data_IF_622860256928
#
_entry.id   IF_622860256928
#
_cell.length_a   1.000
_cell.length_b   1.000
_cell.length_c   1.000
_cell.angle_alpha   90.00
_cell.angle_beta   90.00
_cell.angle_gamma   90.00
#
_symmetry.space_group_name_H-M   'P 1'
#
loop_
_entity.id
_entity.type
_entity.pdbx_description
1 polymer ?
#
# COMPACT_ATOMS: atom_id res chain seq x y z
N UNK A 1 59.14 -15.45 -45.79
CA UNK A 1 57.78 -14.68 -45.96
C UNK A 1 57.30 -14.22 -44.19
N UNK A 2 58.01 -13.70 -43.74
CA UNK A 2 57.63 -13.36 -42.04
C UNK A 2 56.26 -12.38 -41.89
N UNK A 3 55.14 -13.17 -41.20
CA UNK A 3 53.88 -12.68 -40.98
C UNK A 3 53.66 -12.13 -39.83
N UNK A 4 53.96 -10.77 -39.76
CA UNK A 4 53.63 -9.76 -38.20
C UNK A 4 52.71 -10.04 -38.09
N UNK A 5 51.37 -10.68 -36.92
CA UNK A 5 50.32 -10.49 -36.70
C UNK A 5 50.65 -9.22 -35.57
N UNK A 6 49.87 -8.32 -36.24
CA UNK A 6 49.25 -6.65 -35.37
C UNK A 6 48.46 -7.41 -34.31
N UNK A 7 48.45 -7.12 -33.14
CA UNK A 7 47.23 -7.49 -32.18
C UNK A 7 47.09 -6.24 -31.80
N UNK A 8 45.50 -5.70 -32.59
CA UNK A 8 45.02 -4.82 -32.04
C UNK A 8 44.24 -5.05 -30.80
N UNK A 9 44.47 -4.02 -29.87
CA UNK A 9 43.31 -4.82 -28.62
C UNK A 9 42.44 -3.42 -28.75
N UNK A 10 41.18 -3.80 -28.52
CA UNK A 10 40.00 -3.01 -28.53
C UNK A 10 39.89 -3.15 -27.28
N UNK A 11 40.16 -1.75 -26.63
CA UNK A 11 39.59 -1.13 -24.78
C UNK A 11 38.17 -0.66 -25.36
N UNK A 12 37.15 -1.46 -24.52
CA UNK A 12 35.92 -1.60 -24.57
C UNK A 12 35.85 -0.53 -23.34
N UNK A 13 35.41 0.85 -23.23
CA UNK A 13 35.04 1.17 -21.92
C UNK A 13 33.73 1.13 -22.19
N UNK A 14 33.73 -0.05 -21.11
CA UNK A 14 31.92 0.37 -20.07
C UNK A 14 32.11 1.75 -19.83
N UNK A 15 30.78 2.26 -20.71
CA UNK A 15 30.59 3.55 -19.77
C UNK A 15 29.50 2.83 -18.29
N UNK A 16 29.72 2.93 -16.79
CA UNK A 16 28.94 2.74 -15.50
C UNK A 16 28.29 4.30 -15.81
N UNK A 17 27.08 3.85 -16.01
CA UNK A 17 25.95 5.04 -16.25
C UNK A 17 25.83 4.66 -14.42
N UNK A 18 26.20 5.51 -13.68
CA UNK A 18 25.93 5.81 -11.98
C UNK A 18 24.23 6.13 -12.24
N UNK A 19 23.44 5.31 -12.78
CA UNK A 19 21.71 5.35 -12.47
C UNK A 19 21.91 5.91 -10.67
N UNK A 20 22.03 7.12 -10.18
CA UNK A 20 20.91 7.10 -8.98
C UNK A 20 20.09 7.00 -8.77
N UNK A 21 19.89 5.87 -8.32
CA UNK A 21 18.38 5.28 -8.28
C UNK A 21 17.99 6.55 -6.57
N UNK A 22 17.63 7.23 -7.00
CA UNK A 22 16.83 7.69 -6.11
C UNK A 22 15.88 6.97 -5.02
N UNK A 23 15.35 6.77 -3.18
CA UNK A 23 14.76 6.59 -2.74
C UNK A 23 13.20 6.57 -2.68
N UNK A 24 12.57 5.95 -3.09
CA UNK A 24 11.22 6.21 -3.23
C UNK A 24 10.86 6.88 -2.05
N UNK A 25 10.13 8.12 -2.21
CA UNK A 25 9.65 9.24 -1.22
C UNK A 25 8.32 8.23 -0.14
N UNK A 26 8.91 8.03 0.62
CA UNK A 26 7.36 7.72 2.00
C UNK A 26 6.83 8.79 3.07
N UNK A 27 6.66 8.33 3.91
CA UNK A 27 5.37 9.51 5.04
C UNK A 27 5.89 8.56 6.20
N UNK A 28 5.47 9.96 7.31
CA UNK A 28 5.42 9.14 8.47
C UNK A 28 4.24 9.83 9.13
N UNK A 29 2.89 10.02 8.89
CA UNK A 29 1.73 10.76 9.02
C UNK A 29 1.54 10.25 10.34
N UNK A 30 1.42 11.58 11.45
CA UNK A 30 1.50 11.79 12.81
C UNK A 30 -0.46 11.62 13.49
N UNK A 31 -1.14 11.13 12.51
CA UNK A 31 -2.61 11.68 12.35
C UNK A 31 -3.04 9.86 13.15
N UNK A 32 -4.89 9.64 12.88
CA UNK A 32 -5.03 8.59 13.97
C UNK A 32 -5.46 7.78 12.38
N UNK A 33 -4.27 6.45 12.59
CA UNK A 33 -4.47 5.40 11.69
C UNK A 33 -5.66 4.65 11.21
N UNK A 34 -6.52 4.34 9.88
CA UNK A 34 -7.79 4.07 9.52
C UNK A 34 -6.78 2.85 8.49
N UNK A 35 -7.52 1.54 9.40
CA UNK A 35 -7.39 0.30 8.02
C UNK A 35 -8.11 0.78 7.11
N UNK A 36 -7.30 0.43 5.64
CA UNK A 36 -8.13 0.06 4.49
C UNK A 36 -7.51 1.18 3.84
N UNK A 37 -8.10 1.55 2.49
CA UNK A 37 -8.27 2.26 1.57
C UNK A 37 -9.24 2.86 1.53
N UNK A 38 -9.43 4.49 0.96
CA UNK A 38 -10.72 5.15 0.78
C UNK A 38 -10.71 4.71 -0.75
N UNK A 39 -12.01 4.79 -1.47
CA UNK A 39 -12.19 4.49 -2.77
C UNK A 39 -13.44 5.95 -3.24
N UNK A 40 -13.15 6.41 -4.15
CA UNK A 40 -13.97 7.57 -4.74
C UNK A 40 -14.05 6.92 -6.30
N UNK A 41 -16.12 7.16 -6.83
CA UNK A 41 -16.00 6.69 -7.90
C UNK A 41 -16.03 8.24 -8.87
N UNK A 42 -15.85 7.90 -10.24
CA UNK A 42 -16.34 9.32 -11.04
C UNK A 42 -16.75 8.23 -12.30
N UNK A 43 -18.04 9.61 -12.72
CA UNK A 43 -18.33 9.46 -14.29
C UNK A 43 -17.30 9.26 -15.22
N UNK A 44 -18.38 7.77 -15.57
CA UNK A 44 -17.18 7.20 -16.94
C UNK A 44 -18.45 6.80 -18.04
N UNK A 45 -18.31 7.31 -19.12
CA UNK A 45 -19.36 7.33 -20.68
C UNK A 45 -19.29 6.26 -21.06
N UNK A 46 -20.41 4.89 -20.78
CA UNK A 46 -20.55 3.86 -21.26
C UNK A 46 -20.28 3.74 -23.05
N UNK A 47 -19.41 3.12 -23.44
CA UNK A 47 -18.82 2.26 -24.55
C UNK A 47 -17.25 3.75 -24.80
N UNK A 48 -17.55 4.34 -23.78
CA UNK A 48 -16.23 5.13 -24.20
C UNK A 48 -14.84 4.84 -24.28
N UNK A 49 -14.30 4.32 -25.21
CA UNK A 49 -13.15 3.61 -25.96
C UNK A 49 -11.79 4.07 -25.59
N UNK A 50 -12.08 5.78 -25.06
CA UNK A 50 -10.87 6.08 -25.64
C UNK A 50 -10.11 7.46 -24.79
N UNK A 51 -10.66 7.58 -24.05
CA UNK A 51 -10.60 8.23 -22.76
C UNK A 51 -9.65 7.88 -21.87
N UNK A 52 -10.35 6.23 -21.64
CA UNK A 52 -9.21 5.67 -20.28
C UNK A 52 -8.16 5.18 -21.43
N UNK A 53 -7.15 5.85 -22.20
CA UNK A 53 -6.43 4.61 -22.89
C UNK A 53 -5.33 6.45 -23.08
N UNK A 54 -5.49 7.43 -21.80
CA UNK A 54 -4.94 8.92 -22.04
C UNK A 54 -3.90 8.34 -20.87
N UNK A 55 -2.74 8.54 -20.44
CA UNK A 55 -2.35 8.59 -19.10
C UNK A 55 -2.34 9.48 -18.78
N UNK A 56 -3.01 10.90 -18.98
CA UNK A 56 -3.24 12.36 -18.46
C UNK A 56 -4.47 12.16 -17.45
N UNK A 57 -5.91 11.40 -18.41
CA UNK A 57 -6.75 10.71 -17.73
C UNK A 57 -6.97 10.20 -16.85
N UNK A 58 -5.81 9.05 -16.87
CA UNK A 58 -5.57 7.83 -15.55
C UNK A 58 -4.51 8.31 -14.35
N UNK A 59 -4.16 9.53 -14.59
CA UNK A 59 -3.60 9.74 -13.48
C UNK A 59 -3.98 10.78 -12.47
N UNK A 60 -4.70 12.35 -13.10
CA UNK A 60 -5.63 12.53 -12.24
C UNK A 60 -6.91 13.34 -13.64
N UNK A 61 -7.10 13.44 -14.65
CA UNK A 61 -8.23 13.78 -15.06
C UNK A 61 -9.33 13.34 -15.23
N UNK A 62 -9.66 12.26 -14.21
CA UNK A 62 -10.99 11.55 -13.77
C UNK A 62 -11.29 12.28 -12.98
N UNK A 63 -10.71 13.03 -12.20
CA UNK A 63 -11.42 14.17 -11.18
C UNK A 63 -11.98 15.12 -11.97
N UNK A 64 -11.91 15.54 -12.91
CA UNK A 64 -12.52 16.68 -13.40
C UNK A 64 -14.04 16.32 -14.16
N UNK A 65 -14.22 14.93 -13.93
CA UNK A 65 -15.52 14.25 -13.89
C UNK A 65 -16.49 14.36 -12.92
N UNK A 66 -17.85 14.37 -12.37
CA UNK A 66 -18.46 14.47 -11.56
C UNK A 66 -17.78 13.15 -10.68
N UNK A 67 -17.69 13.55 -9.50
CA UNK A 67 -17.68 12.42 -8.53
C UNK A 67 -19.06 12.18 -8.17
N UNK A 68 -19.11 10.84 -8.45
CA UNK A 68 -20.41 10.13 -7.75
C UNK A 68 -20.53 9.81 -6.42
N UNK A 69 -19.55 9.20 -5.74
CA UNK A 69 -19.67 9.38 -4.05
C UNK A 69 -18.31 8.47 -3.45
N UNK A 70 -17.87 7.89 -2.44
CA UNK A 70 -16.80 7.42 -2.11
C UNK A 70 -16.84 6.40 -0.73
N UNK A 71 -16.24 5.32 -0.78
CA UNK A 71 -16.32 4.45 0.59
C UNK A 71 -14.96 4.39 1.18
N UNK A 72 -14.81 4.26 2.34
CA UNK A 72 -13.87 3.99 2.71
C UNK A 72 -13.29 3.20 3.54
N UNK A 73 -12.48 2.37 4.27
CA UNK A 73 -12.06 1.31 4.92
C UNK A 73 -11.72 0.08 4.16
N UNK A 74 -11.42 0.24 3.24
CA UNK A 74 -11.53 -1.19 2.21
C UNK A 74 -10.44 -1.90 2.08
N UNK A 75 -10.54 -3.19 2.69
CA UNK A 75 -8.96 -4.16 2.47
C UNK A 75 -8.66 -4.56 1.01
N UNK A 76 -9.99 -5.02 0.83
CA UNK A 76 -10.20 -6.03 -0.10
C UNK A 76 -10.12 -4.73 -1.44
N UNK A 77 -8.92 -5.27 -2.56
CA UNK A 77 -9.13 -4.10 -3.62
C UNK A 77 -9.31 -4.08 -4.71
N UNK A 78 -9.25 -5.65 -5.29
CA UNK A 78 -9.42 -6.34 -6.54
C UNK A 78 -10.59 -6.07 -6.86
N UNK A 79 -10.76 -5.74 -8.34
CA UNK A 79 -12.28 -5.69 -8.70
C UNK A 79 -12.35 -7.32 -9.87
N UNK A 80 -13.63 -7.88 -8.97
CA UNK A 80 -14.60 -8.60 -10.06
C UNK A 80 -15.74 -8.26 -10.15
N UNK A 81 -16.05 -8.01 -11.60
CA UNK A 81 -17.65 -7.40 -11.75
C UNK A 81 -18.04 -8.38 -13.15
N UNK A 82 -19.09 -8.99 -13.06
CA UNK A 82 -19.58 -9.64 -13.81
C UNK A 82 -21.55 -9.33 -14.25
N UNK A 83 -21.34 -9.14 -15.56
CA UNK A 83 -22.65 -8.52 -16.11
C UNK A 83 -23.92 -9.43 -15.37
N UNK A 84 -25.28 -9.18 -15.38
CA UNK A 84 -26.19 -10.26 -14.82
C UNK A 84 -26.76 -11.32 -16.31
N UNK A 85 -25.26 -10.93 -17.08
CA UNK A 85 -26.06 -12.15 -18.40
C UNK A 85 -25.32 -13.45 -18.10
N UNK A 86 -26.36 -14.60 -18.23
CA UNK A 86 -26.00 -15.76 -17.74
C UNK A 86 -25.12 -15.96 -19.37
N UNK A 87 -23.76 -16.23 -19.63
CA UNK A 87 -22.73 -16.99 -20.50
C UNK A 87 -22.89 -18.35 -21.03
N UNK A 88 -23.81 -18.81 -19.64
CA UNK A 88 -24.28 -20.81 -19.91
C UNK A 88 -25.84 -21.05 -21.00
N UNK A 89 -26.04 -21.02 -22.33
CA UNK A 89 -27.04 -21.40 -22.61
C UNK A 89 -27.29 -23.06 -21.73
N UNK A 90 -27.41 -23.02 -20.73
CA UNK A 90 -28.11 -24.30 -20.33
C UNK A 90 -30.04 -24.73 -21.63
N UNK A 91 -28.70 -25.30 -22.43
CA UNK A 91 -29.31 -26.42 -23.44
C UNK A 91 -30.17 -27.14 -22.90
N UNK A 92 -31.57 -26.81 -21.99
CA UNK A 92 -32.39 -27.40 -21.36
C UNK A 92 -33.26 -27.07 -22.26
N UNK A 93 -33.38 -28.15 -23.63
CA UNK A 93 -34.45 -29.27 -24.56
C UNK A 93 -35.37 -29.73 -23.21
N UNK A 94 -36.20 -28.92 -22.74
CA UNK A 94 -37.70 -29.09 -22.41
C UNK A 94 -38.45 -28.48 -22.70
N UNK A 95 -39.37 -28.78 -23.36
CA UNK A 95 -41.06 -28.13 -24.02
C UNK A 95 -42.14 -28.38 -22.65
N UNK A 96 -42.12 -26.66 -21.69
CA UNK A 96 -43.80 -26.59 -21.75
C UNK A 96 -43.89 -25.72 -20.87
N UNK A 97 -44.77 -25.03 -21.75
CA UNK A 97 -45.45 -23.43 -20.69
C UNK A 97 -45.94 -23.54 -19.10
N UNK A 98 -46.02 -22.29 -18.77
CA UNK A 98 -47.25 -21.90 -18.31
C UNK A 98 -46.69 -20.29 -17.37
N UNK A 99 -47.11 -19.58 -16.97
CA UNK A 99 -47.30 -18.14 -16.90
C UNK A 99 -47.69 -17.88 -15.23
N UNK A 100 -46.95 -16.38 -14.69
CA UNK A 100 -47.42 -15.71 -13.44
C UNK A 100 -46.67 -16.57 -12.31
N UNK A 101 -46.17 -14.75 -11.35
CA UNK A 101 -46.21 -14.31 -11.11
C UNK A 101 -44.78 -13.08 -10.32
N UNK A 102 -45.61 -12.44 -10.29
CA UNK A 102 -44.92 -11.12 -9.53
C UNK A 102 -44.81 -10.98 -7.82
N UNK A 103 -43.35 -10.42 -7.82
CA UNK A 103 -42.96 -10.49 -6.45
C UNK A 103 -41.67 -9.82 -6.19
N UNK A 104 -41.26 -8.96 -5.89
CA UNK A 104 -40.23 -8.34 -6.00
C UNK A 104 -39.53 -8.93 -4.46
N UNK A 105 -38.59 -9.28 -4.53
CA UNK A 105 -37.35 -10.11 -3.24
C UNK A 105 -35.98 -9.94 -3.14
N UNK A 106 -35.67 -8.20 -2.26
CA UNK A 106 -34.44 -7.95 -1.95
C UNK A 106 -33.17 -9.77 -1.31
N UNK A 107 -32.22 -10.57 -2.24
CA UNK A 107 -31.83 -11.23 -1.42
C UNK A 107 -30.65 -10.93 -1.64
N UNK A 108 -29.18 -11.58 -1.28
CA UNK A 108 -28.02 -11.34 -1.01
C UNK A 108 -27.43 -12.75 -0.79
N UNK A 109 -26.28 -12.81 -1.50
CA UNK A 109 -24.71 -13.60 -1.52
C UNK A 109 -24.97 -15.70 -1.34
N UNK A 110 -24.08 -16.38 -2.10
CA UNK A 110 -23.27 -17.29 -1.35
C UNK A 110 -22.81 -18.11 -2.55
N UNK A 111 -21.69 -18.37 -3.26
CA UNK A 111 -20.67 -19.25 -4.07
C UNK A 111 -21.75 -20.39 -3.25
N UNK A 112 -21.67 -21.43 -4.47
CA UNK A 112 -21.50 -23.06 -4.56
C UNK A 112 -21.52 -23.76 -5.67
N UNK A 113 -20.69 -24.93 -6.45
CA UNK A 113 -21.06 -25.23 -7.26
C UNK A 113 -22.04 -26.39 -7.47
N UNK A 114 -22.20 -26.59 -9.27
CA UNK A 114 -23.85 -26.93 -9.97
C UNK A 114 -23.60 -28.42 -9.15
N UNK A 115 -23.76 -28.77 -8.72
CA UNK A 115 -24.68 -30.18 -8.60
C UNK A 115 -25.59 -30.11 -7.39
N UNK A 116 -26.93 -29.59 -7.30
CA UNK A 116 -28.37 -30.01 -6.79
C UNK A 116 -29.56 -29.19 -6.99
N UNK A 117 -30.50 -29.98 -8.00
CA UNK A 117 -31.48 -29.60 -8.63
C UNK A 117 -32.33 -28.84 -7.59
N UNK A 118 -32.22 -28.10 -6.81
CA UNK A 118 -33.08 -27.44 -6.15
C UNK A 118 -33.20 -26.12 -6.21
N UNK A 119 -34.25 -25.11 -7.08
CA UNK A 119 -34.98 -24.39 -7.07
C UNK A 119 -33.87 -22.74 -6.85
N UNK A 120 -33.16 -22.71 -7.82
CA UNK A 120 -32.22 -21.54 -8.08
C UNK A 120 -32.99 -20.86 -8.23
N UNK A 121 -33.40 -19.72 -7.59
CA UNK A 121 -34.21 -18.51 -8.33
C UNK A 121 -33.18 -17.65 -9.42
N UNK A 122 -34.22 -18.28 -10.42
CA UNK A 122 -33.65 -17.82 -11.66
C UNK A 122 -33.61 -16.10 -11.76
N UNK A 123 -32.26 -15.97 -12.06
CA UNK A 123 -31.95 -14.05 -12.45
C UNK A 123 -33.06 -13.98 -13.24
N UNK A 124 -34.16 -13.33 -13.46
CA UNK A 124 -34.61 -12.77 -13.93
C UNK A 124 -34.06 -13.02 -15.90
N UNK A 125 -35.39 -13.41 -16.82
CA UNK A 125 -35.18 -13.89 -18.19
C UNK A 125 -33.56 -13.67 -18.95
N UNK A 126 -32.93 -14.59 -18.86
CA UNK A 126 -31.75 -14.75 -19.89
C UNK A 126 -32.28 -14.23 -21.19
N UNK A 127 -33.02 -13.76 -21.74
CA UNK A 127 -33.53 -13.87 -22.91
C UNK A 127 -33.37 -12.47 -23.75
N UNK A 128 -33.02 -11.42 -22.82
CA UNK A 128 -32.85 -10.29 -23.43
C UNK A 128 -32.08 -9.24 -22.73
N UNK A 129 -30.49 -9.80 -22.11
CA UNK A 129 -29.71 -9.06 -21.60
C UNK A 129 -28.79 -8.50 -22.83
N UNK A 130 -28.45 -7.46 -22.98
CA UNK A 130 -27.68 -6.14 -23.47
C UNK A 130 -26.64 -6.23 -22.73
N UNK A 131 -25.39 -6.50 -23.33
CA UNK A 131 -23.75 -6.74 -22.81
C UNK A 131 -23.36 -5.69 -22.86
N UNK A 132 -24.32 -4.51 -23.95
CA UNK A 132 -23.57 -3.09 -24.04
C UNK A 132 -24.79 -2.38 -23.14
N UNK A 133 -24.95 -2.79 -22.51
CA UNK A 133 -25.51 -2.02 -21.71
C UNK A 133 -25.54 -1.37 -20.36
N UNK A 134 -26.00 -0.14 -19.82
CA UNK A 134 -25.55 0.13 -18.62
C UNK A 134 -25.74 -0.31 -17.64
N UNK A 135 -25.27 -1.47 -15.92
CA UNK A 135 -26.04 -1.77 -15.09
C UNK A 135 -25.72 -1.35 -14.00
N UNK A 136 -26.48 -1.12 -12.90
CA UNK A 136 -26.50 -0.62 -11.90
C UNK A 136 -26.24 -2.18 -10.79
N UNK A 137 -25.56 -1.67 -9.81
CA UNK A 137 -25.37 -2.77 -8.76
C UNK A 137 -24.07 -2.35 -7.49
N UNK A 138 -24.04 -3.15 -6.59
CA UNK A 138 -22.88 -2.76 -5.22
C UNK A 138 -21.62 -3.26 -5.11
N UNK A 139 -21.68 -4.07 -6.36
CA UNK A 139 -20.41 -4.86 -6.36
C UNK A 139 -19.31 -4.60 -6.58
N UNK A 140 -18.93 -3.14 -6.34
CA UNK A 140 -17.96 -2.20 -5.96
C UNK A 140 -17.99 -1.46 -4.97
N UNK A 141 -17.03 -2.59 -4.02
CA UNK A 141 -16.95 -2.00 -2.53
C UNK A 141 -18.12 -2.00 -1.62
N UNK A 142 -19.25 -2.12 -2.22
CA UNK A 142 -20.52 -2.17 -1.44
C UNK A 142 -21.17 -0.53 -1.90
N UNK A 143 -20.74 0.22 -3.05
CA UNK A 143 -21.13 1.81 -3.24
C UNK A 143 -22.11 1.46 -4.61
N UNK A 144 -23.33 1.60 -4.59
CA UNK A 144 -24.24 1.55 -5.41
C UNK A 144 -24.06 2.36 -6.71
N UNK A 145 -23.48 1.83 -8.05
CA UNK A 145 -23.35 2.80 -8.80
C UNK A 145 -23.72 1.65 -10.50
N UNK A 146 -23.00 2.21 -10.61
CA UNK A 146 -22.92 1.62 -12.73
C UNK A 146 -21.46 0.61 -13.02
N UNK A 147 -21.33 -0.48 -12.82
CA UNK A 147 -20.24 -1.02 -12.74
C UNK A 147 -19.19 -1.22 -14.22
N UNK A 148 -20.28 -1.08 -14.98
CA UNK A 148 -19.96 -1.32 -16.91
C UNK A 148 -19.13 -0.25 -17.10
N UNK A 149 -19.63 1.20 -16.62
CA UNK A 149 -18.68 2.63 -16.82
C UNK A 149 -18.49 3.42 -16.00
N UNK A 150 -17.38 3.07 -14.88
CA UNK A 150 -17.30 4.05 -13.90
C UNK A 150 -15.71 4.02 -13.88
N UNK A 151 -15.41 5.51 -13.47
CA UNK A 151 -13.78 5.53 -13.06
C UNK A 151 -13.64 5.28 -11.75
N UNK A 152 -12.43 4.27 -10.87
CA UNK A 152 -12.47 4.24 -9.53
C UNK A 152 -11.06 4.98 -8.82
N UNK A 153 -11.32 5.46 -8.28
CA UNK A 153 -10.12 5.93 -7.18
C UNK A 153 -9.35 5.55 -6.13
N UNK A 154 -8.68 4.42 -5.92
CA UNK A 154 -8.30 4.08 -4.58
C UNK A 154 -7.63 4.64 -3.73
N UNK A 155 -7.24 5.80 -2.87
CA UNK A 155 -5.71 5.93 -2.13
C UNK A 155 -5.97 5.57 -0.71
N UNK A 156 -4.48 5.63 -0.64
CA UNK A 156 -4.42 5.44 0.89
C UNK A 156 -2.78 5.00 1.10
N UNK A 157 -2.26 4.42 2.07
CA UNK A 157 -0.47 4.27 2.64
C UNK A 157 -0.31 2.99 2.40
N UNK A 158 0.31 2.21 1.76
CA UNK A 158 0.91 0.68 2.15
C UNK A 158 1.92 1.27 2.76
N UNK A 159 1.74 0.24 4.12
CA UNK A 159 2.86 -0.15 4.90
C UNK A 159 3.62 -1.03 5.30
N UNK A 160 4.96 -1.08 4.81
CA UNK A 160 5.63 -2.02 4.84
C UNK A 160 6.47 -2.77 5.88
N UNK A 161 6.06 -3.94 6.28
CA UNK A 161 6.17 -4.99 7.17
C UNK A 161 7.92 -5.08 7.55
N UNK A 162 8.65 -5.01 6.07
CA UNK A 162 9.96 -5.79 5.70
C UNK A 162 10.58 -4.63 4.91
N UNK A 163 11.97 -4.48 5.35
CA UNK A 163 12.57 -3.33 4.06
C UNK A 163 13.54 -4.90 2.82
N UNK A 164 12.90 -4.14 1.86
CA UNK A 164 13.10 -4.87 0.40
C UNK A 164 12.42 -4.68 -0.66
N UNK A 165 12.25 -5.75 -1.73
CA UNK A 165 11.34 -5.11 -2.69
C UNK A 165 10.31 -5.88 -2.88
N UNK A 166 9.35 -5.08 -3.10
CA UNK A 166 7.98 -5.50 -3.03
C UNK A 166 7.43 -5.41 -4.86
N UNK A 167 7.20 -6.55 -5.34
CA UNK A 167 6.84 -6.31 -6.85
C UNK A 167 4.73 -6.22 -6.79
N UNK A 168 4.83 -5.17 -7.28
CA UNK A 168 3.00 -5.53 -7.34
C UNK A 168 2.33 -5.78 -8.54
N UNK A 169 1.43 -6.48 -8.55
CA UNK A 169 1.05 -7.39 -9.84
C UNK A 169 -0.36 -7.21 -10.37
N UNK A 170 -0.61 -6.92 -11.35
CA UNK A 170 -2.17 -7.02 -11.95
C UNK A 170 -2.50 -8.04 -12.63
N UNK A 171 -3.22 -9.15 -12.31
CA UNK A 171 -3.41 -10.55 -13.03
C UNK A 171 -3.88 -10.19 -14.54
N UNK A 172 -4.95 -9.41 -14.33
CA UNK A 172 -5.42 -8.90 -15.86
C UNK A 172 -5.56 -7.17 -15.76
N UNK A 173 -6.27 -6.50 -17.00
CA UNK A 173 -6.90 -5.32 -16.52
C UNK A 173 -7.48 -5.01 -17.86
N UNK A 174 -8.49 -4.85 -17.07
CA UNK A 174 -10.04 -4.75 -17.89
C UNK A 174 -11.27 -3.67 -17.49
N UNK A 175 -11.35 -2.53 -18.51
CA UNK A 175 -10.95 -1.94 -19.15
C UNK A 175 -9.06 -0.99 -19.16
N UNK A 176 -9.11 -0.61 -17.90
CA UNK A 176 -7.74 0.53 -17.88
C UNK A 176 -7.25 0.40 -16.34
N UNK A 177 -6.02 0.83 -15.95
CA UNK A 177 -5.74 0.75 -14.77
C UNK A 177 -4.04 1.29 -14.58
N UNK A 178 -3.95 1.64 -13.83
CA UNK A 178 -2.82 2.26 -13.05
C UNK A 178 -2.23 1.88 -12.10
N UNK A 179 -1.46 1.69 -11.23
CA UNK A 179 -0.83 1.74 -10.19
C UNK A 179 0.25 2.88 -10.11
N UNK A 180 0.17 3.71 -9.00
CA UNK A 180 1.45 4.40 -8.26
C UNK A 180 1.62 4.19 -6.41
N UNK A 181 3.12 4.37 -6.48
CA UNK A 181 3.68 3.81 -5.44
C UNK A 181 4.52 4.99 -4.71
N UNK A 182 4.42 5.94 -3.95
CA UNK A 182 5.20 7.12 -3.43
C UNK A 182 5.08 8.40 -3.16
N UNK A 183 5.23 9.29 -2.26
CA UNK A 183 4.93 10.98 -2.18
C UNK A 183 5.22 11.42 -3.93
N UNK A 184 5.03 12.45 -4.12
CA UNK A 184 4.35 13.11 -5.09
C UNK A 184 4.42 11.77 -6.30
N UNK A 185 4.47 10.80 -6.26
CA UNK A 185 3.81 10.07 -7.40
C UNK A 185 2.31 9.20 -7.08
N UNK A 186 2.13 8.91 -6.23
CA UNK A 186 0.64 8.25 -6.19
C UNK A 186 -0.01 9.73 -5.73
N UNK A 187 0.44 10.35 -4.51
CA UNK A 187 -0.01 11.70 -4.15
C UNK A 187 0.77 12.33 -2.94
N UNK A 188 0.58 13.26 -2.03
CA UNK A 188 1.71 14.31 -1.83
C UNK A 188 1.51 13.54 -0.15
N UNK A 189 2.93 13.11 0.68
CA UNK A 189 2.70 12.84 2.18
C UNK A 189 1.41 13.50 3.03
N UNK A 190 0.77 13.18 3.88
CA UNK A 190 -0.21 13.84 4.58
C UNK A 190 -1.14 14.69 3.55
N UNK A 191 -1.72 13.98 2.58
CA UNK A 191 -2.82 14.78 1.35
C UNK A 191 -3.28 13.81 0.99
N UNK A 192 -3.91 12.76 1.46
CA UNK A 192 -4.55 11.45 0.89
C UNK A 192 -5.93 12.20 0.11
N UNK A 193 -6.67 13.06 0.82
CA UNK A 193 -7.53 13.71 0.59
C UNK A 193 -8.06 14.83 -0.49
N UNK A 194 -6.36 15.37 -0.64
CA UNK A 194 -6.88 16.08 -1.98
C UNK A 194 -6.69 15.91 -3.29
N UNK A 195 -6.81 16.62 -4.24
CA UNK A 195 -6.93 16.44 -5.53
C UNK A 195 -5.51 15.61 -6.45
N UNK A 196 -6.17 15.10 -7.24
CA UNK A 196 -4.80 13.98 -7.56
C UNK A 196 -3.83 15.22 -8.21
N UNK A 197 -2.42 14.20 -7.91
CA UNK A 197 -1.30 14.85 -8.36
C UNK A 197 -1.13 14.45 -9.84
N UNK A 198 -0.34 15.46 -10.95
CA UNK A 198 -0.49 15.13 -12.25
C UNK A 198 0.42 14.30 -12.57
N UNK A 199 0.81 13.30 -11.51
CA UNK A 199 2.22 12.40 -11.93
C UNK A 199 1.80 11.05 -13.10
N UNK A 200 2.54 11.02 -14.18
CA UNK A 200 2.55 9.85 -14.65
C UNK A 200 3.53 8.76 -14.47
N UNK A 201 4.36 8.88 -13.54
CA UNK A 201 5.44 7.95 -13.53
C UNK A 201 4.50 6.72 -12.69
N UNK A 202 3.80 5.85 -13.35
CA UNK A 202 3.42 5.00 -12.96
C UNK A 202 4.02 3.67 -12.57
N UNK A 203 4.15 3.11 -11.31
CA UNK A 203 5.01 1.80 -10.94
C UNK A 203 4.32 1.15 -11.95
N UNK A 204 2.57 0.58 -12.28
CA UNK A 204 2.21 -0.69 -13.28
C UNK A 204 0.93 0.52 -14.02
N UNK A 205 1.48 0.13 -15.29
CA UNK A 205 0.68 1.03 -16.49
C UNK A 205 0.27 -0.32 -17.07
N UNK A 206 -1.40 -0.24 -16.96
CA UNK A 206 -2.09 -1.15 -17.16
C UNK A 206 -2.66 -0.60 -18.42
N UNK A 207 -2.45 0.70 -19.09
CA UNK A 207 -3.25 1.53 -19.54
C UNK A 207 -3.35 0.71 -21.03
N UNK A 208 -4.31 0.44 -21.66
CA UNK A 208 -4.48 -0.21 -22.57
C UNK A 208 -5.08 0.56 -23.95
N UNK A 209 -4.02 0.57 -24.99
CA UNK A 209 -5.31 1.16 -26.57
C UNK A 209 -6.01 0.17 -27.10
N UNK A 210 -7.32 0.83 -27.22
CA UNK A 210 -8.49 -0.07 -27.69
C UNK A 210 -8.18 -0.82 -28.45
N UNK A 211 -7.42 -1.29 -29.21
CA UNK A 211 -7.05 -2.21 -30.29
C UNK A 211 -5.91 -3.35 -29.78
N UNK A 212 -5.30 -2.98 -28.47
CA UNK A 212 -4.52 -3.95 -27.83
C UNK A 212 -4.95 -5.57 -27.35
N UNK A 213 -5.02 -6.80 -26.91
CA UNK A 213 -5.39 -7.38 -26.21
C UNK A 213 -4.64 -7.27 -24.45
N UNK A 214 -5.62 -7.53 -23.41
CA UNK A 214 -5.51 -6.85 -22.21
C UNK A 214 -4.08 -7.86 -21.63
N UNK A 215 -3.46 -6.60 -21.20
CA UNK A 215 -2.20 -6.84 -20.44
C UNK A 215 -2.50 -7.90 -19.24
N UNK A 216 -1.55 -9.24 -18.99
CA UNK A 216 -1.66 -9.96 -18.15
C UNK A 216 -0.87 -9.84 -17.80
N UNK A 217 -0.63 -10.56 -16.62
CA UNK A 217 0.91 -10.18 -15.32
C UNK A 217 1.43 -9.18 -15.31
N UNK A 218 1.19 -8.11 -15.20
CA UNK A 218 1.98 -6.89 -15.27
C UNK A 218 2.55 -6.43 -13.97
N UNK A 219 3.81 -6.25 -13.77
CA UNK A 219 3.97 -6.38 -13.00
C UNK A 219 4.88 -4.87 -12.39
N UNK A 220 5.03 -4.00 -11.14
CA UNK A 220 6.15 -2.67 -10.88
C UNK A 220 6.82 -3.12 -9.70
N UNK A 221 8.05 -3.04 -9.47
CA UNK A 221 8.83 -3.35 -8.63
C UNK A 221 8.93 -1.73 -7.41
N UNK A 222 8.80 -1.65 -6.37
CA UNK A 222 9.33 -1.00 -5.89
C UNK A 222 10.41 -1.33 -4.08
N UNK A 223 11.42 -0.96 -3.91
CA UNK A 223 12.12 -0.89 -2.69
C UNK A 223 11.58 -0.17 -1.59
N UNK A 224 11.05 -1.09 -0.76
CA UNK A 224 10.42 0.08 0.42
C UNK A 224 11.11 -0.32 1.69
N UNK A 225 11.47 0.81 2.95
CA UNK A 225 12.09 0.51 4.14
C UNK A 225 11.01 0.12 5.47
N UNK A 226 11.36 -1.19 5.89
CA UNK A 226 10.08 -1.33 7.02
C UNK A 226 9.66 0.05 7.81
N UNK A 227 8.76 0.20 8.26
CA UNK A 227 8.21 1.18 9.01
C UNK A 227 7.70 2.27 8.34
N UNK A 228 8.02 2.66 6.94
CA UNK A 228 7.35 3.83 6.76
C UNK A 228 5.73 3.64 5.75
N UNK A 229 5.38 4.63 5.62
CA UNK A 229 3.92 4.41 4.75
C UNK A 229 4.79 5.34 3.28
N UNK A 230 4.11 4.49 2.78
CA UNK A 230 4.19 4.57 0.91
C UNK A 230 2.46 4.94 0.72
N UNK A 231 2.48 6.04 0.16
CA UNK A 231 1.30 6.94 -0.19
C UNK A 231 0.95 5.64 -1.62
N UNK A 232 -0.43 4.97 -1.62
CA UNK A 232 -0.64 3.94 -2.95
C UNK A 232 -2.19 4.67 -3.26
N UNK A 233 -1.57 4.73 -4.89
CA UNK A 233 -2.83 5.24 -5.72
C UNK A 233 -3.41 3.69 -6.88
N UNK A 234 -4.61 3.22 -7.18
CA UNK A 234 -4.90 2.54 -7.96
C UNK A 234 -5.85 3.30 -8.28
N UNK A 235 -6.19 3.29 -9.71
CA UNK A 235 -7.29 3.98 -10.50
C UNK A 235 -7.58 3.15 -11.90
N UNK A 236 -8.40 2.66 -11.54
CA UNK A 236 -9.08 1.87 -12.40
C UNK A 236 -10.91 2.37 -13.72
N UNK A 237 -10.59 2.04 -14.72
CA UNK A 237 -12.02 2.12 -15.24
C UNK A 237 -12.45 1.40 -16.27
N UNK A 238 -13.93 1.31 -16.09
CA UNK A 238 -14.31 -0.25 -17.08
C UNK A 238 -15.44 0.79 -17.75
N UNK A 239 -15.19 0.66 -19.16
CA UNK A 239 -16.20 0.99 -20.36
C UNK A 239 -17.55 0.11 -20.70
N UNK A 240 -17.58 -0.66 -20.73
CA UNK A 240 -18.53 -1.57 -20.80
C UNK A 240 -17.84 -3.17 -20.01
N UNK A 241 -19.80 -3.41 -19.81
CA UNK A 241 -19.64 -5.36 -19.87
C UNK A 241 -18.77 -5.61 -18.61
N UNK A 242 -18.05 -6.45 -18.12
CA UNK A 242 -17.07 -7.20 -17.42
C UNK A 242 -16.45 -5.95 -16.86
N UNK A 243 -15.58 -5.80 -15.87
CA UNK A 243 -14.48 -5.49 -15.09
C UNK A 243 -13.50 -6.01 -14.25
N UNK A 244 -12.61 -6.27 -14.56
CA UNK A 244 -11.37 -7.42 -13.82
C UNK A 244 -10.85 -6.43 -13.51
N UNK A 245 -10.04 -6.44 -12.44
CA UNK A 245 -8.85 -6.41 -11.53
C UNK A 245 -8.14 -7.03 -10.70
N UNK A 246 -7.55 -8.11 -10.78
CA UNK A 246 -6.56 -8.75 -9.69
C UNK A 246 -5.43 -8.32 -9.55
N UNK A 247 -5.59 -7.48 -8.14
CA UNK A 247 -4.24 -7.03 -7.21
C UNK A 247 -3.72 -8.22 -6.63
N UNK A 248 -2.56 -7.78 -6.49
CA UNK A 248 -1.22 -8.28 -6.06
C UNK A 248 -0.39 -8.09 -5.28
N UNK A 249 0.67 -8.18 -4.49
CA UNK A 249 2.15 -7.90 -4.00
C UNK A 249 2.67 -9.07 -3.43
N UNK A 250 3.87 -9.51 -4.01
CA UNK A 250 4.72 -9.96 -3.50
C UNK A 250 5.69 -9.65 -2.68
N UNK A 251 5.86 -10.07 -1.83
CA UNK A 251 6.51 -9.20 -0.31
C UNK A 251 8.22 -9.68 -0.33
N UNK A 252 9.25 -8.76 0.31
CA UNK A 252 10.47 -9.47 -0.11
C UNK A 252 10.84 -11.17 0.48
N UNK A 253 10.17 -11.60 1.25
CA UNK A 253 10.21 -13.09 1.75
C UNK A 253 9.46 -14.06 0.29
N UNK A 254 9.18 -13.25 0.00
CA UNK A 254 8.91 -14.46 -1.55
C UNK A 254 7.68 -14.96 -1.60
N UNK A 255 6.71 -14.35 -0.11
CA UNK A 255 5.05 -14.16 -0.18
C UNK A 255 4.42 -13.58 -0.65
N UNK A 256 3.25 -13.75 -1.34
CA UNK A 256 2.20 -12.73 -2.01
C UNK A 256 1.19 -12.82 -1.46
N UNK A 257 0.75 -11.32 -1.37
CA UNK A 257 -0.77 -10.80 -0.82
C UNK A 257 -1.65 -10.62 -2.08
N UNK A 258 -2.61 -11.60 -1.85
CA UNK A 258 -3.81 -11.03 -3.02
C UNK A 258 -5.02 -10.45 -2.71
N UNK A 259 -6.01 -9.78 -3.06
CA UNK A 259 -7.02 -9.03 -3.05
C UNK A 259 -7.06 -8.25 -1.85
N UNK A 260 -7.17 -9.23 -0.42
CA UNK A 260 -6.59 -9.01 0.53
C UNK A 260 -5.74 -8.27 1.09
N UNK A 261 -5.63 -6.86 1.42
CA UNK A 261 -4.23 -6.03 2.43
C UNK A 261 -4.86 -5.29 2.76
N UNK A 262 -6.01 -6.72 4.21
CA UNK A 262 -5.49 -5.85 5.57
C UNK A 262 -4.24 -6.28 5.91
N UNK A 263 -4.06 -4.84 7.19
CA UNK A 263 -2.42 -4.99 7.73
C UNK A 263 -1.52 -4.38 6.86
N UNK A 264 -1.88 -3.94 5.62
CA UNK A 264 -0.75 -3.69 4.74
C UNK A 264 -1.18 -2.26 4.38
N UNK A 265 -2.41 -1.64 4.16
CA UNK A 265 -3.29 -0.70 3.63
C UNK A 265 -3.88 0.22 4.55
N UNK A 266 -3.60 1.63 4.63
CA UNK A 266 -4.16 2.36 5.75
C UNK A 266 -4.41 3.69 5.44
N UNK A 267 -5.14 4.53 6.43
CA UNK A 267 -5.74 5.91 5.24
C UNK A 267 -5.61 6.66 6.51
N UNK A 268 -4.95 8.33 6.42
CA UNK A 268 -5.02 9.15 7.05
C UNK A 268 -5.94 9.96 6.96
N UNK A 269 -6.34 11.23 7.70
CA UNK A 269 -7.44 12.69 7.18
C UNK A 269 -5.89 13.51 7.03
N UNK A 270 -6.61 14.55 5.57
CA UNK A 270 -5.44 15.33 5.72
C UNK A 270 -4.32 16.13 6.72
N UNK A 271 -3.20 16.70 7.07
CA UNK A 271 -2.53 17.27 7.79
C UNK A 271 -2.04 18.17 7.06
N UNK A 272 -2.23 19.16 6.60
CA UNK A 272 -1.54 20.10 5.66
C UNK A 272 -0.39 21.08 6.10
N UNK A 273 -0.46 20.99 7.77
CA UNK A 273 0.12 21.33 8.69
C UNK A 273 1.29 20.68 9.12
N UNK A 274 1.60 19.25 9.48
CA UNK A 274 2.80 18.63 9.53
C UNK A 274 4.07 18.86 8.82
N UNK A 275 4.86 19.53 8.65
CA UNK A 275 5.95 19.53 8.43
C UNK A 275 6.80 18.34 8.08
N UNK A 276 7.04 18.12 8.66
CA UNK A 276 7.53 16.64 8.68
C UNK A 276 6.96 15.00 8.28
N UNK A 277 5.67 15.10 7.90
CA UNK A 277 5.30 14.01 6.94
C UNK A 277 6.47 13.44 5.89
N UNK A 278 6.70 14.49 5.24
CA UNK A 278 7.66 13.53 3.96
C UNK A 278 8.93 12.80 4.51
N UNK A 279 9.38 12.14 3.83
CA UNK A 279 10.24 11.57 4.04
C UNK A 279 10.78 11.18 2.54
N UNK A 280 11.45 12.42 2.15
CA UNK A 280 11.80 11.74 0.50
C UNK A 280 13.48 11.13 0.47
N UNK A 281 14.00 10.44 1.49
CA UNK A 281 14.92 9.58 1.52
C UNK A 281 14.94 8.63 2.69
N UNK A 282 13.98 7.62 2.57
CA UNK A 282 13.82 6.84 3.85
C UNK A 282 15.33 5.72 4.34
N UNK A 283 16.24 5.71 3.49
CA UNK A 283 17.57 4.83 4.23
C UNK A 283 18.23 6.09 4.76
N UNK A 284 18.30 7.18 4.13
CA UNK A 284 19.08 8.54 5.14
C UNK A 284 18.17 9.20 5.47
N UNK A 285 16.82 8.98 6.05
CA UNK A 285 16.19 9.51 7.09
C UNK A 285 16.51 9.70 8.74
N UNK A 286 17.07 10.92 8.82
CA UNK A 286 17.39 10.93 10.07
C UNK A 286 16.93 11.37 10.69
N UNK A 287 15.42 11.23 11.83
CA UNK A 287 15.21 12.18 12.79
C UNK A 287 16.18 12.34 13.57
N UNK A 288 16.73 13.83 13.29
CA UNK A 288 17.56 14.46 13.85
C UNK A 288 17.40 14.67 15.23
N UNK A 289 17.34 13.59 16.29
CA UNK A 289 17.41 13.99 17.74
C UNK A 289 18.84 13.88 18.63
N UNK A 290 19.96 15.14 18.57
CA UNK A 290 20.95 14.93 19.01
C UNK A 290 21.04 14.60 20.64
N UNK A 291 21.55 13.38 21.09
CA UNK A 291 21.58 12.98 21.78
C UNK A 291 22.97 13.20 22.30
N UNK A 292 22.81 14.29 23.40
CA UNK A 292 24.09 14.62 23.72
C UNK A 292 24.42 14.53 25.27
N UNK A 293 25.08 13.19 25.55
CA UNK A 293 25.36 12.35 26.48
C UNK A 293 26.25 13.20 27.33
N UNK A 294 25.71 13.75 28.34
CA UNK A 294 27.46 14.47 29.33
C UNK A 294 27.42 13.06 31.02
N UNK A 295 28.47 12.76 30.68
CA UNK A 295 28.74 12.22 32.01
C UNK A 295 29.83 12.99 32.81
N UNK A 296 29.26 13.51 34.46
CA UNK A 296 29.37 13.93 35.64
C UNK A 296 29.91 12.88 36.41
N UNK A 297 30.87 13.24 37.10
CA UNK A 297 31.71 12.77 37.77
C UNK A 297 31.00 12.20 39.03
N UNK A 298 30.58 11.15 39.33
CA UNK A 298 29.79 10.51 40.94
C UNK A 298 30.10 11.08 42.19
N UNK A 299 29.31 11.89 42.75
CA UNK A 299 29.77 12.01 44.03
C UNK A 299 28.45 11.79 45.23
N UNK A 300 27.33 11.06 45.24
CA UNK A 300 26.05 10.94 46.03
C UNK A 300 25.88 9.45 46.02
N UNK A 301 25.17 9.17 47.52
CA UNK A 301 25.06 7.97 47.95
C UNK A 301 23.60 7.13 47.74
N UNK A 302 23.23 7.24 46.59
CA UNK A 302 22.11 7.68 46.55
C UNK A 302 21.22 7.16 45.32
N UNK A 303 20.03 6.69 44.55
CA UNK A 303 19.64 6.58 43.24
C UNK A 303 18.43 7.47 43.77
N UNK A 304 18.64 8.55 41.88
CA UNK A 304 17.52 9.75 42.01
C UNK A 304 17.16 9.35 40.46
N UNK A 305 16.39 10.04 40.49
CA UNK A 305 15.36 10.44 39.30
C UNK A 305 15.05 11.76 38.86
N UNK A 306 15.73 12.52 38.28
CA UNK A 306 15.92 13.79 37.81
C UNK A 306 14.93 13.75 36.42
N UNK A 307 13.94 14.88 36.68
CA UNK A 307 12.81 15.38 34.89
C UNK A 307 13.66 16.57 34.61
N UNK A 308 14.33 16.71 33.67
CA UNK A 308 14.46 17.75 33.15
C UNK A 308 13.42 18.58 31.83
N UNK A 309 13.27 19.53 31.05
CA UNK A 309 12.37 20.13 30.04
C UNK A 309 13.11 20.94 29.81
N UNK A 310 13.94 20.99 28.15
CA UNK A 310 14.73 22.01 27.81
C UNK A 310 14.02 21.90 26.40
N UNK A 311 14.00 23.71 26.21
CA UNK A 311 13.35 24.12 24.75
C UNK A 311 14.55 24.18 23.83
N UNK A 312 14.32 23.94 22.92
CA UNK A 312 15.29 23.87 21.40
C UNK A 312 14.74 24.69 20.05
N UNK A 313 15.47 25.01 19.95
CA UNK A 313 15.03 26.04 18.68
C UNK A 313 15.77 25.46 17.17
N UNK A 314 15.02 24.53 16.33
CA UNK A 314 15.92 24.15 15.04
C UNK A 314 16.32 25.04 13.88
N UNK A 315 16.75 24.28 12.96
CA UNK A 315 17.07 25.37 11.72
C UNK A 315 15.92 26.24 10.68
N UNK A 316 14.69 25.34 10.75
CA UNK A 316 13.51 25.89 11.07
C UNK A 316 13.05 26.96 11.83
N UNK A 317 13.73 27.70 12.94
CA UNK A 317 13.51 28.86 13.70
C UNK A 317 12.51 28.45 14.85
N UNK A 318 12.05 27.33 14.75
CA UNK A 318 10.89 26.84 15.85
C UNK A 318 11.03 26.50 17.16
N UNK A 319 10.86 26.75 17.93
CA UNK A 319 11.04 26.07 19.44
C UNK A 319 10.78 24.93 19.95
N UNK A 320 10.85 23.43 20.21
CA UNK A 320 10.22 22.58 20.60
C UNK A 320 10.68 22.30 22.14
N UNK A 321 9.62 22.22 22.47
CA UNK A 321 9.42 21.13 24.07
C UNK A 321 9.90 19.75 24.34
N UNK A 322 11.12 19.44 25.13
CA UNK A 322 10.84 18.37 25.04
C UNK A 322 11.51 17.35 26.63
N UNK A 323 11.37 16.64 27.44
CA UNK A 323 11.59 16.34 28.65
C UNK A 323 12.05 14.98 28.33
N UNK A 324 13.23 14.86 29.29
CA UNK A 324 14.37 14.20 29.98
C UNK A 324 13.84 13.60 30.96
N UNK A 325 14.05 12.50 31.07
CA UNK A 325 14.35 11.49 32.21
C UNK A 325 15.48 11.03 32.42
N UNK A 326 16.34 11.50 33.93
CA UNK A 326 17.70 10.73 33.76
C UNK A 326 17.29 10.20 34.82
N UNK A 327 17.79 8.85 35.24
CA UNK A 327 17.90 7.81 36.03
C UNK A 327 19.19 7.52 36.49
N UNK A 328 19.59 8.04 37.65
CA UNK A 328 21.19 7.53 38.55
C UNK A 328 20.88 6.19 39.08
N UNK A 329 21.88 5.56 38.95
CA UNK A 329 22.23 4.42 39.41
C UNK A 329 23.49 4.27 40.04
N UNK A 330 23.76 3.30 41.12
CA UNK A 330 25.24 2.77 41.57
C UNK A 330 25.51 1.54 40.55
N UNK A 331 26.77 1.82 40.00
CA UNK A 331 27.68 0.40 39.95
C UNK A 331 28.81 0.31 41.20
N UNK A 332 28.56 -1.06 41.74
CA UNK A 332 28.97 -1.59 42.70
C UNK A 332 30.25 -2.10 42.20
N UNK A 333 31.44 -1.65 42.61
CA UNK A 333 32.34 -2.23 41.89
C UNK A 333 32.91 -3.33 42.90
N UNK A 334 33.07 -4.44 42.00
CA UNK A 334 33.71 -5.48 43.18
C UNK A 334 35.58 -5.20 43.23
N UNK A 335 36.08 -4.77 44.34
CA UNK A 335 37.50 -4.78 44.72
C UNK A 335 37.82 -3.89 45.61
N UNK A 336 37.81 -4.83 46.94
CA UNK A 336 38.43 -4.29 47.63
C UNK A 336 38.57 -5.29 48.83
N UNK A 337 39.03 -6.60 49.17
CA UNK A 337 39.45 -7.58 50.70
C UNK A 337 40.67 -6.55 50.89
N UNK A 338 40.86 -6.07 52.05
CA UNK A 338 42.25 -5.68 52.67
C UNK A 338 42.68 -6.70 53.21
N UNK A 339 43.81 -6.68 52.77
CA UNK A 339 45.14 -7.45 53.77
C UNK A 339 45.52 -7.28 54.79
N UNK A 340 45.84 -7.80 55.65
CA UNK A 340 46.91 -8.31 57.36
C UNK A 340 45.94 -7.20 58.42
N UNK A 341 45.56 -8.34 59.43
CA UNK A 341 46.70 -8.38 60.19
C UNK A 341 46.99 -9.70 60.73
N UNK A 342 48.22 -9.68 61.20
CA UNK A 342 48.41 -11.36 61.31
C UNK A 342 47.97 -12.13 63.52
N UNK A 343 47.56 -13.33 63.31
CA UNK A 343 47.86 -14.06 63.96
C UNK A 343 47.94 -15.61 64.19
N UNK A 344 48.17 -16.75 64.61
CA UNK A 344 47.98 -17.72 64.72
C UNK A 344 47.56 -18.44 66.16
N UNK A 345 46.57 -19.07 66.49
CA UNK A 345 46.52 -19.42 67.70
C UNK A 345 46.10 -20.88 67.50
N UNK A 346 46.86 -21.03 68.58
CA UNK A 346 46.97 -22.77 68.60
C UNK A 346 45.46 -23.48 69.18
N UNK A 347 45.22 -24.31 68.87
CA UNK A 347 43.78 -25.39 69.18
C UNK A 347 45.03 -26.68 70.09
N UNK A 348 44.55 -26.82 71.01
CA UNK A 348 44.78 -27.80 72.26
C UNK A 348 43.63 -29.04 71.65
N UNK A 349 44.31 -29.91 71.80
CA UNK A 349 43.73 -31.43 71.88
C UNK A 349 43.70 -31.87 73.40
N UNK A 350 42.77 -32.68 73.49
CA UNK A 350 41.01 -33.02 74.20
C UNK A 350 41.76 -33.33 75.79
N UNK A 351 40.91 -33.05 76.46
CA UNK A 351 40.46 -34.15 78.00
C UNK A 351 39.50 -34.65 77.92
N UNK A 352 39.25 -35.93 78.68
CA UNK A 352 38.74 -36.94 79.07
C UNK A 352 37.47 -37.71 78.05
#
# INVERSE_FOLDING_TARGET
>A
MSRHYIFSTVLAFLALVNVTSGSTEACLPSGEKKSGMNINFYQYTLKDSSTYSNPEYMAHGYADKEKLGSVSGQTKISIDYNIPCSSETCDCDDESSDDNSSEIVLMKRGNKPCSDTAALAKKRDDVDCDQGAAYWSSDLFGFYTTPTNVTVEMTGYFLAPKTGSYTFGFGTVDDSAILSIGGNVAFDCCKQEQPPVTSTDFTINGIKPWNADAPTNIEGSVYMYAGYYYPMKVVFSNAVSWGTLPISVTLPDGSTVSDDFDGYVYSFEDDLSQANCAVPDPPNYTTTGIITTTTEPWTSAYTTTDTQTSTVTGPNGLPTDETIIEVKHQQVSALQLPHRLMQPVLLPHPLT
#
